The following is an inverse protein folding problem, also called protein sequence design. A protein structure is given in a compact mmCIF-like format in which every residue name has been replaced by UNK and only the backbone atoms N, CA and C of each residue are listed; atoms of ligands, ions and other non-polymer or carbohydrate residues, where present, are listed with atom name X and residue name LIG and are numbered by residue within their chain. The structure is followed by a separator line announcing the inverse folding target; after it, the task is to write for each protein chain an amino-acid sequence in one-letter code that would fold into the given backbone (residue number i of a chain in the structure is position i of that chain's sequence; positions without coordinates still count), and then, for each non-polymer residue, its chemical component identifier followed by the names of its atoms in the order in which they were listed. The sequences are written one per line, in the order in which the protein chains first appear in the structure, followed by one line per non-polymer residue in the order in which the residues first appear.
data_IF_806097816969
#
_entry.id   IF_806097816969
#
_cell.length_a   1.000
_cell.length_b   1.000
_cell.length_c   1.000
_cell.angle_alpha   90.00
_cell.angle_beta   90.00
_cell.angle_gamma   90.00
#
_symmetry.space_group_name_H-M   'P 1'
#
loop_
_entity.id
_entity.type
_entity.pdbx_description
1 polymer ?
#
# COMPACT_ATOMS: atom_id res chain seq x y z
N UNK A 1 31.71 -12.77 9.87
CA UNK A 1 30.88 -13.20 8.31
C UNK A 1 29.39 -13.70 9.44
N UNK A 2 28.60 -13.19 9.55
CA UNK A 2 27.18 -13.66 10.05
C UNK A 2 26.15 -14.16 9.03
N UNK A 3 25.98 -15.71 8.47
CA UNK A 3 24.97 -15.58 7.62
C UNK A 3 23.61 -15.47 8.31
N UNK A 4 22.90 -14.19 7.61
CA UNK A 4 21.91 -14.03 7.37
C UNK A 4 20.86 -15.27 6.91
N UNK A 5 20.73 -15.65 7.13
CA UNK A 5 19.43 -16.98 6.98
C UNK A 5 18.00 -16.22 6.14
N UNK A 6 18.26 -15.77 4.76
CA UNK A 6 16.92 -15.26 4.71
C UNK A 6 15.58 -16.67 4.56
N UNK A 7 14.85 -16.35 5.06
CA UNK A 7 13.89 -17.49 5.62
C UNK A 7 12.52 -16.80 4.26
N UNK A 8 12.87 -16.60 2.91
CA UNK A 8 11.93 -16.59 2.11
C UNK A 8 10.61 -17.39 2.07
N UNK A 9 9.35 -17.04 2.57
CA UNK A 9 8.49 -18.05 2.66
C UNK A 9 7.26 -17.55 1.66
N UNK A 10 6.64 -17.75 0.98
CA UNK A 10 5.69 -17.63 0.12
C UNK A 10 4.29 -17.83 1.07
N UNK A 11 3.89 -16.42 1.00
CA UNK A 11 2.55 -16.35 2.12
C UNK A 11 1.16 -16.45 0.76
N UNK A 12 0.03 -17.18 0.98
CA UNK A 12 -1.25 -17.16 0.59
C UNK A 12 -2.42 -16.09 1.71
N UNK A 13 -2.55 -15.20 1.64
CA UNK A 13 -3.54 -14.82 2.29
C UNK A 13 -4.85 -15.94 2.00
N UNK A 14 -5.05 -15.56 3.78
CA UNK A 14 -6.56 -16.44 3.63
C UNK A 14 -7.60 -15.24 3.22
N UNK A 15 -8.58 -15.58 2.31
CA UNK A 15 -9.87 -14.08 2.28
C UNK A 15 -10.59 -14.22 3.00
N UNK A 16 -10.60 -12.39 3.41
CA UNK A 16 -11.27 -12.29 4.40
C UNK A 16 -10.88 -11.49 5.73
N UNK A 17 -11.15 -9.98 5.60
CA UNK A 17 -11.72 -8.91 5.74
C UNK A 17 -11.42 -7.26 4.88
N UNK A 18 -12.36 -7.19 4.10
CA UNK A 18 -11.94 -5.47 3.65
C UNK A 18 -10.94 -4.23 3.87
N UNK A 19 -9.60 -5.32 3.38
CA UNK A 19 -8.57 -4.36 3.51
C UNK A 19 -7.95 -4.14 2.40
N UNK A 20 -6.49 -3.44 2.11
CA UNK A 20 -6.10 -2.79 1.16
C UNK A 20 -5.83 -4.39 -0.21
N UNK A 21 -5.46 -5.39 1.17
CA UNK A 21 -4.81 -6.44 0.05
C UNK A 21 -6.39 -7.16 -1.16
N UNK A 22 -7.63 -7.52 -0.67
CA UNK A 22 -8.83 -6.99 -1.28
C UNK A 22 -8.93 -6.14 -2.29
N UNK A 23 -8.63 -4.63 -2.00
CA UNK A 23 -8.57 -3.64 -2.62
C UNK A 23 -8.01 -3.76 -3.83
N UNK A 24 -6.48 -4.05 -3.78
CA UNK A 24 -5.47 -4.66 -4.59
C UNK A 24 -5.94 -5.68 -5.37
N UNK A 25 -6.55 -6.85 -5.17
CA UNK A 25 -7.08 -7.74 -5.83
C UNK A 25 -7.95 -7.70 -7.12
N UNK A 26 -9.16 -6.64 -6.29
CA UNK A 26 -10.25 -5.67 -7.31
C UNK A 26 -9.55 -5.02 -8.44
N UNK A 27 -8.82 -4.06 -7.67
CA UNK A 27 -7.69 -3.20 -8.92
C UNK A 27 -6.95 -3.97 -10.03
N UNK A 28 -6.36 -5.13 -9.75
CA UNK A 28 -5.71 -5.89 -10.58
C UNK A 28 -6.54 -6.32 -11.69
N UNK A 29 -7.32 -7.12 -11.18
CA UNK A 29 -8.81 -7.67 -11.91
C UNK A 29 -9.33 -6.08 -13.04
N UNK A 30 -9.41 -4.89 -12.74
CA UNK A 30 -10.24 -4.43 -13.48
C UNK A 30 -9.34 -3.69 -14.59
N UNK A 31 -8.00 -3.15 -13.87
CA UNK A 31 -6.75 -3.18 -14.83
C UNK A 31 -6.50 -4.84 -15.74
N UNK A 32 -7.21 -5.54 -15.30
CA UNK A 32 -6.54 -6.70 -16.40
C UNK A 32 -5.54 -7.20 -16.00
N UNK A 33 -4.55 -7.54 -14.98
CA UNK A 33 -3.65 -8.32 -14.83
C UNK A 33 -4.08 -9.86 -14.70
N UNK A 34 -3.33 -10.41 -15.87
CA UNK A 34 -3.04 -11.88 -15.92
C UNK A 34 -3.21 -12.90 -14.74
N UNK A 35 -2.34 -12.25 -14.45
CA UNK A 35 -2.26 -13.34 -12.80
C UNK A 35 -2.81 -12.25 -11.24
N UNK A 36 -2.22 -13.11 -10.35
CA UNK A 36 -2.34 -13.12 -9.34
C UNK A 36 -0.94 -12.42 -8.79
N UNK A 37 -1.40 -11.49 -7.45
CA UNK A 37 -0.30 -10.99 -6.98
C UNK A 37 0.69 -12.38 -5.96
N UNK A 38 1.82 -12.20 -6.01
CA UNK A 38 2.57 -13.16 -5.21
C UNK A 38 3.37 -12.52 -4.06
N UNK A 39 3.06 -13.05 -3.08
CA UNK A 39 3.31 -12.82 -1.77
C UNK A 39 4.79 -12.82 -1.23
N UNK A 40 5.45 -12.30 -0.72
CA UNK A 40 6.84 -12.92 0.21
C UNK A 40 6.63 -12.00 1.73
N UNK A 41 6.65 -12.84 2.32
CA UNK A 41 7.00 -11.99 3.50
C UNK A 41 8.17 -12.95 3.94
N UNK A 42 8.61 -12.16 4.80
CA UNK A 42 10.74 -12.03 5.06
C UNK A 42 10.07 -11.49 6.40
N UNK A 43 11.04 -12.12 7.15
CA UNK A 43 10.93 -12.26 8.99
C UNK A 43 12.50 -11.01 9.26
N UNK A 44 12.48 -9.92 10.19
CA UNK A 44 13.52 -9.50 10.13
C UNK A 44 13.62 -9.80 11.37
N UNK A 45 15.20 -10.08 12.29
CA UNK A 45 15.08 -10.58 13.88
C UNK A 45 16.11 -9.71 13.87
N UNK A 46 15.64 -8.84 14.87
CA UNK A 46 16.46 -7.72 15.33
C UNK A 46 16.34 -8.06 16.78
N UNK A 47 17.65 -8.45 17.82
CA UNK A 47 17.75 -9.15 19.05
C UNK A 47 16.78 -9.83 19.40
N UNK A 48 15.99 -9.69 19.96
CA UNK A 48 14.41 -10.63 20.69
C UNK A 48 13.58 -10.41 19.64
N UNK A 49 13.35 -9.18 18.90
CA UNK A 49 12.15 -8.40 18.35
C UNK A 49 12.06 -9.66 16.70
N UNK A 50 10.62 -10.25 16.53
CA UNK A 50 10.41 -10.91 15.23
C UNK A 50 10.03 -9.84 14.61
N UNK A 51 10.49 -9.03 13.95
CA UNK A 51 9.40 -8.35 12.85
C UNK A 51 9.29 -8.52 11.31
N UNK A 52 8.35 -8.59 10.55
CA UNK A 52 8.34 -8.69 9.34
C UNK A 52 8.09 -7.68 8.07
N UNK A 53 8.48 -7.84 7.21
CA UNK A 53 8.17 -7.27 6.12
C UNK A 53 7.60 -8.03 4.73
N UNK A 54 6.52 -7.24 3.99
CA UNK A 54 6.14 -7.57 3.04
C UNK A 54 6.74 -6.99 1.22
N UNK A 55 6.39 -8.24 0.70
CA UNK A 55 7.53 -7.52 -0.93
C UNK A 55 5.93 -8.54 -1.96
N UNK A 56 5.15 -7.34 -2.78
CA UNK A 56 4.56 -8.07 -3.33
C UNK A 56 5.13 -7.94 -4.81
N UNK A 57 4.63 -8.74 -5.34
CA UNK A 57 4.98 -9.08 -7.05
C UNK A 57 3.92 -9.00 -7.80
N UNK A 58 3.81 -8.49 -9.13
CA UNK A 58 2.70 -8.26 -9.69
C UNK A 58 3.22 -8.48 -11.30
N UNK A 59 3.12 -9.49 -11.93
CA UNK A 59 3.45 -9.92 -13.23
C UNK A 59 2.75 -8.74 -14.54
N UNK A 60 3.80 -8.40 -15.03
CA UNK A 60 3.34 -7.34 -15.91
C UNK A 60 2.42 -7.74 -16.83
N UNK A 61 1.51 -7.24 -17.64
CA UNK A 61 0.12 -7.66 -18.52
C UNK A 61 1.11 -8.31 -19.96
N UNK A 62 2.23 -7.74 -20.23
CA UNK A 62 2.63 -7.82 -21.49
C UNK A 62 4.48 -8.26 -21.51
N UNK A 63 4.34 -9.93 -21.80
CA UNK A 63 5.53 -10.45 -21.92
C UNK A 63 7.37 -8.96 -22.04
N UNK A 64 7.06 -8.53 -22.97
CA UNK A 64 7.95 -7.49 -22.97
C UNK A 64 8.29 -6.27 -21.75
N UNK A 65 7.03 -6.42 -20.83
CA UNK A 65 7.12 -5.28 -20.16
C UNK A 65 7.97 -5.83 -18.74
N UNK A 66 8.37 -5.36 -18.02
CA UNK A 66 8.68 -5.26 -16.65
C UNK A 66 7.28 -5.46 -15.64
N UNK A 67 7.63 -6.35 -14.73
CA UNK A 67 6.85 -6.53 -13.63
C UNK A 67 6.55 -5.92 -12.64
N UNK A 68 5.79 -5.17 -11.86
CA UNK A 68 5.80 -4.00 -10.71
C UNK A 68 6.24 -5.01 -9.45
N UNK A 69 7.32 -4.63 -8.55
CA UNK A 69 7.39 -4.71 -7.44
C UNK A 69 7.31 -4.12 -6.13
N UNK A 70 6.53 -4.20 -4.91
CA UNK A 70 6.04 -3.22 -3.68
C UNK A 70 6.62 -4.07 -2.63
N UNK A 71 7.16 -3.25 -1.88
CA UNK A 71 7.46 -3.58 -0.25
C UNK A 71 6.80 -3.15 0.56
N UNK A 72 6.55 -3.22 1.72
CA UNK A 72 6.29 -2.47 2.58
C UNK A 72 7.06 -1.61 3.49
N UNK A 73 6.16 -0.47 3.58
CA UNK A 73 7.23 0.84 4.18
C UNK A 73 8.14 0.33 5.45
N UNK A 74 6.93 -0.15 6.18
CA UNK A 74 7.50 -0.21 7.93
C UNK A 74 7.57 -1.50 8.05
N UNK A 75 8.51 -1.68 9.07
CA UNK A 75 8.80 -3.27 9.86
C UNK A 75 7.43 -3.42 10.40
N UNK A 76 6.50 -4.64 10.44
CA UNK A 76 5.02 -4.79 10.71
C UNK A 76 5.29 -5.70 12.22
N UNK A 77 5.08 -5.66 12.96
CA UNK A 77 4.50 -7.07 13.95
C UNK A 77 3.87 -8.53 14.11
N UNK A 78 3.42 -8.34 13.02
CA UNK A 78 3.02 -10.26 12.26
C UNK A 78 2.64 -9.71 10.44
N UNK A 79 2.61 -10.72 9.81
CA UNK A 79 2.82 -11.27 8.25
C UNK A 79 1.42 -10.35 7.90
N UNK A 80 0.27 -10.26 8.35
CA UNK A 80 -0.39 -9.92 7.95
C UNK A 80 -0.69 -8.02 8.36
N UNK A 81 -0.28 -7.70 8.77
CA UNK A 81 -0.42 -5.77 8.79
C UNK A 81 1.14 -5.93 8.19
N UNK A 82 2.08 -6.52 7.62
CA UNK A 82 2.97 -6.41 6.87
C UNK A 82 2.34 -6.71 5.73
N UNK A 83 1.23 -7.04 5.06
CA UNK A 83 0.69 -7.64 4.01
C UNK A 83 0.29 -6.22 3.28
N UNK A 84 -1.22 -6.03 4.36
CA UNK A 84 -1.67 -4.48 4.27
C UNK A 84 -0.76 -3.53 4.21
N UNK A 85 0.14 -3.36 5.08
CA UNK A 85 1.34 -1.88 4.18
C UNK A 85 1.63 -2.12 2.92
N UNK A 86 1.99 -3.43 2.72
CA UNK A 86 2.73 -3.44 1.39
C UNK A 86 1.45 -3.30 0.00
N UNK A 87 0.24 -3.98 0.43
CA UNK A 87 -0.96 -4.05 -0.25
C UNK A 87 -1.23 -2.25 -0.69
N UNK A 88 -1.50 -1.36 0.15
CA UNK A 88 -1.61 -0.03 0.03
C UNK A 88 -0.58 0.62 -0.70
N UNK A 89 0.86 0.10 0.19
CA UNK A 89 1.70 0.68 -1.06
C UNK A 89 1.36 0.15 -2.55
N UNK A 90 1.45 -0.62 -2.87
CA UNK A 90 0.98 -1.69 -4.25
C UNK A 90 -0.02 -0.67 -4.61
N UNK A 91 -1.19 -0.75 -4.44
CA UNK A 91 -2.35 0.09 -4.93
C UNK A 91 -2.13 1.43 -5.14
N UNK A 92 -1.87 2.11 -4.22
CA UNK A 92 -1.41 3.46 -4.40
C UNK A 92 -0.62 3.85 -5.60
N UNK A 93 0.24 3.24 -5.76
CA UNK A 93 1.18 3.20 -6.94
C UNK A 93 1.06 2.61 -7.87
N UNK A 94 0.25 1.50 -7.86
CA UNK A 94 -0.51 1.30 -9.77
C UNK A 94 -1.67 2.30 -10.02
N UNK A 95 -2.55 3.16 -9.03
CA UNK A 95 -3.58 4.19 -9.07
C UNK A 95 -3.40 4.84 -10.01
N UNK A 96 -1.31 5.13 -9.38
CA UNK A 96 -0.73 6.85 -10.12
C UNK A 96 -0.39 5.99 -11.41
N UNK A 97 0.29 4.61 -11.29
CA UNK A 97 0.75 4.77 -13.13
C UNK A 97 -0.33 4.15 -14.28
N UNK A 98 -1.32 3.48 -14.02
CA UNK A 98 -2.65 3.78 -14.45
C UNK A 98 -3.88 4.96 -14.38
N UNK A 99 -3.30 6.01 -13.97
CA UNK A 99 -4.15 6.72 -13.52
C UNK A 99 -5.17 6.77 -14.62
N UNK A 100 -4.83 7.16 -16.20
CA UNK A 100 -6.48 7.15 -17.13
C UNK A 100 -7.27 5.51 -17.52
N UNK A 101 -6.70 4.96 -16.89
CA UNK A 101 -7.37 3.32 -16.71
C UNK A 101 -8.35 3.00 -15.51
N UNK A 102 -7.86 4.08 -14.26
CA UNK A 102 -8.40 3.68 -13.01
C UNK A 102 -9.32 5.20 -13.11
N UNK A 103 -9.51 5.88 -14.08
CA UNK A 103 -10.06 7.00 -13.68
C UNK A 103 -11.62 6.53 -14.68
N UNK A 104 -11.91 5.33 -15.27
CA UNK A 104 -12.77 4.90 -15.79
C UNK A 104 -13.60 3.69 -14.56
N UNK A 105 -12.77 3.53 -13.38
CA UNK A 105 -12.92 2.67 -12.53
C UNK A 105 -13.34 3.36 -11.21
N UNK A 106 -14.20 2.65 -9.97
CA UNK A 106 -14.24 2.78 -8.97
C UNK A 106 -13.23 3.31 -7.84
N UNK A 107 -12.65 3.09 -8.27
CA UNK A 107 -10.95 3.83 -7.60
C UNK A 107 -10.90 4.89 -8.04
N UNK A 108 -11.20 5.75 -8.96
CA UNK A 108 -10.83 7.17 -8.97
C UNK A 108 -10.69 7.96 -8.46
N UNK A 109 -11.80 7.53 -7.42
CA UNK A 109 -12.35 8.37 -5.98
C UNK A 109 -11.52 8.10 -4.53
N UNK A 110 -10.63 7.36 -5.01
CA UNK A 110 -10.23 7.02 -3.92
C UNK A 110 -9.39 7.69 -3.08
N UNK A 111 -9.92 7.65 -1.83
CA UNK A 111 -9.29 9.36 -1.07
C UNK A 111 -8.03 9.51 -0.86
N UNK A 112 -6.91 8.13 -1.08
CA UNK A 112 -5.95 8.53 -0.91
C UNK A 112 -5.39 8.67 -2.42
N UNK A 113 -4.47 9.90 -2.60
CA UNK A 113 -3.63 10.00 -3.27
C UNK A 113 -1.92 10.52 -3.04
N UNK A 114 -1.47 10.82 -3.46
CA UNK A 114 0.23 10.94 -3.08
C UNK A 114 -0.06 12.92 -3.26
N UNK A 115 0.97 13.25 -1.86
CA UNK A 115 0.96 14.48 -1.92
C UNK A 115 1.89 15.63 -3.40
N UNK A 116 1.09 16.12 -3.73
CA UNK A 116 1.38 17.08 -4.76
C UNK A 116 0.17 16.62 -6.24
N UNK A 117 -0.53 15.97 -6.50
CA UNK A 117 -1.14 15.81 -7.49
C UNK A 117 -2.22 16.65 -7.14
N UNK A 118 -2.40 17.96 -8.07
CA UNK A 118 -3.37 18.84 -7.99
C UNK A 118 -5.34 18.63 -9.22
N UNK A 119 -4.90 17.15 -9.21
CA UNK A 119 -5.67 16.89 -10.37
C UNK A 119 -6.72 16.46 -9.57
N UNK A 120 -7.66 16.52 -8.39
CA UNK A 120 -8.57 15.95 -8.14
C UNK A 120 -9.12 18.03 -7.89
N UNK A 121 -10.07 18.82 -9.26
CA UNK A 121 -10.72 19.35 -9.07
C UNK A 121 -12.16 18.84 -9.34
N UNK A 122 -13.21 18.14 -8.31
CA UNK A 122 -14.22 18.05 -8.71
C UNK A 122 -15.21 19.13 -8.64
N UNK A 123 -15.79 19.64 -10.15
CA UNK A 123 -16.36 20.70 -10.61
C UNK A 123 -17.87 20.95 -9.37
N UNK A 124 -17.57 21.88 -8.63
CA UNK A 124 -18.85 21.95 -7.44
C UNK A 124 -20.32 22.00 -8.39
N UNK A 125 -20.74 21.29 -7.62
CA UNK A 125 -22.21 20.88 -8.41
C UNK A 125 -23.20 22.20 -7.85
N UNK A 126 -23.41 23.53 -8.25
CA UNK A 126 -23.89 23.82 -7.81
C UNK A 126 -25.48 23.38 -6.73
N UNK A 127 -25.97 23.34 -5.72
CA UNK A 127 -26.81 23.39 -4.50
C UNK A 127 -26.19 22.93 -3.46
N UNK A 128 -24.83 22.68 -3.12
CA UNK A 128 -24.83 22.09 -1.75
C UNK A 128 -23.59 23.52 -0.98
N UNK A 129 -24.01 24.58 -0.71
CA UNK A 129 -22.45 24.94 0.37
C UNK A 129 -23.39 24.01 1.79
N UNK A 130 -22.19 23.22 2.28
CA UNK A 130 -21.27 23.43 2.90
C UNK A 130 -20.33 21.98 3.00
N UNK A 131 -19.00 22.04 3.28
CA UNK A 131 -18.12 20.96 3.59
C UNK A 131 -17.62 19.95 2.12
N UNK A 132 -17.01 20.80 0.70
CA UNK A 132 -16.34 20.21 -0.71
C UNK A 132 -16.35 18.66 0.12
N UNK A 133 -16.26 17.70 -0.67
CA UNK A 133 -15.77 16.05 -0.50
C UNK A 133 -14.20 16.51 -0.36
N UNK A 134 -13.50 16.87 -1.18
CA UNK A 134 -12.16 17.57 -1.21
C UNK A 134 -11.31 17.92 0.37
N UNK A 135 -12.26 18.63 1.30
CA UNK A 135 -12.22 18.28 2.78
C UNK A 135 -11.73 17.49 3.09
N UNK A 136 -13.20 16.42 3.00
CA UNK A 136 -12.78 14.89 3.66
C UNK A 136 -11.24 14.31 3.27
N UNK A 137 -11.55 14.09 2.35
CA UNK A 137 -10.24 13.42 1.57
C UNK A 137 -9.06 13.78 1.81
N UNK A 138 -8.84 15.33 2.00
CA UNK A 138 -7.58 15.80 2.68
C UNK A 138 -7.31 15.66 4.10
N UNK A 139 -8.35 15.59 4.68
CA UNK A 139 -8.17 15.29 6.16
C UNK A 139 -8.02 13.92 6.67
N UNK A 140 -8.65 12.45 5.95
CA UNK A 140 -8.25 11.66 5.83
C UNK A 140 -6.69 11.26 5.58
N UNK A 141 -6.45 12.16 4.68
CA UNK A 141 -4.74 11.66 4.02
C UNK A 141 -4.30 12.39 4.97
N UNK A 142 -4.22 13.67 5.86
CA UNK A 142 -3.07 14.17 6.82
C UNK A 142 -3.50 13.49 8.10
N UNK A 143 -4.50 12.49 8.37
CA UNK A 143 -4.50 11.81 9.60
C UNK A 143 -3.65 10.23 9.28
N UNK A 144 -3.75 10.23 7.97
CA UNK A 144 -2.93 8.87 7.73
C UNK A 144 -1.42 8.75 7.82
N UNK A 145 -1.03 9.93 6.91
CA UNK A 145 0.71 10.51 6.97
C UNK A 145 0.43 10.93 8.55
N UNK A 146 -0.43 11.76 9.09
CA UNK A 146 0.61 11.31 10.85
C UNK A 146 -0.21 10.24 11.30
N UNK A 147 -0.45 9.09 11.34
CA UNK A 147 -0.38 8.29 11.81
C UNK A 147 0.70 7.41 11.20
N UNK A 148 1.48 7.75 9.79
CA UNK A 148 2.41 6.85 9.68
C UNK A 148 3.77 7.73 9.50
N UNK A 149 3.24 9.02 9.77
CA UNK A 149 4.99 9.74 10.80
C UNK A 149 5.02 9.17 12.27
N UNK A 150 3.95 9.21 12.71
CA UNK A 150 3.71 8.79 14.23
C UNK A 150 4.29 7.15 14.05
N UNK A 151 4.38 6.20 13.48
CA UNK A 151 4.90 4.86 13.39
C UNK A 151 6.36 5.04 12.92
N UNK A 152 6.51 5.92 12.33
CA UNK A 152 8.93 5.87 11.57
C UNK A 152 8.97 6.85 12.84
N UNK A 153 8.31 8.00 13.41
CA UNK A 153 8.96 8.31 14.80
C UNK A 153 9.38 7.38 15.68
N UNK A 154 8.11 6.65 15.75
CA UNK A 154 8.51 5.23 16.78
C UNK A 154 9.66 4.07 16.60
N UNK A 155 9.30 4.24 15.36
CA UNK A 155 10.47 3.52 14.91
C UNK A 155 11.97 3.55 14.85
N UNK A 156 11.79 4.91 14.81
CA UNK A 156 13.38 5.74 15.17
C UNK A 156 13.59 5.70 16.72
N UNK A 157 12.86 6.47 17.44
CA UNK A 157 12.65 6.10 19.20
C UNK A 157 13.14 4.44 19.40
N UNK A 158 12.72 3.39 18.50
CA UNK A 158 12.99 2.01 19.14
C UNK A 158 14.21 1.83 18.73
N UNK A 159 15.12 2.18 17.91
CA UNK A 159 15.98 2.18 17.39
C UNK A 159 17.17 2.64 17.86
N UNK A 160 17.15 4.07 18.85
CA UNK A 160 17.47 4.72 19.75
C UNK A 160 17.88 4.36 20.78
N UNK A 161 16.64 3.11 21.54
CA UNK A 161 16.93 2.85 22.66
C UNK A 161 17.53 1.38 22.52
N UNK A 162 17.34 1.10 21.74
CA UNK A 162 18.01 -0.86 20.96
C UNK A 162 19.55 -0.69 20.72
N UNK A 163 20.34 0.75 20.98
CA UNK A 163 21.75 0.48 20.93
C UNK A 163 22.40 1.59 22.08
#
# INVERSE_FOLDING_TARGET
MENSSKKTQEFFPKGGNGGYAEQLELLLKQLRFPNKPIHHAEQVIKGFRKDWTMKIYIQAREEKCQGHVFKSRHLRANKEAALQDASREAFMRLCKIYSIEVASTPFFLHPFHECGDRRCHIRKFRGFEEQSPIHFSMWMWAADEAYEEALEELDMLRSKIAG
#
